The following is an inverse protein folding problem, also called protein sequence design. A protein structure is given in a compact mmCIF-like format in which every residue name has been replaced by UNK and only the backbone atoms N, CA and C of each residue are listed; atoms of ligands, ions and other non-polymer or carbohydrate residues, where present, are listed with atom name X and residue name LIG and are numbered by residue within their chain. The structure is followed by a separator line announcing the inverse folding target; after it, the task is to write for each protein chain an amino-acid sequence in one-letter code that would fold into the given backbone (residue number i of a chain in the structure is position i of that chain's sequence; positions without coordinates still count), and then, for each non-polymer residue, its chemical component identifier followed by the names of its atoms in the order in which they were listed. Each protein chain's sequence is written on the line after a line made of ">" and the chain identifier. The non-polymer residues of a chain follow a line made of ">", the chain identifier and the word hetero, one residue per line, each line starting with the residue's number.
data_IF_806428226728
#
_entry.id   IF_806428226728
#
_cell.length_a   1.000
_cell.length_b   1.000
_cell.length_c   1.000
_cell.angle_alpha   90.00
_cell.angle_beta   90.00
_cell.angle_gamma   90.00
#
_symmetry.space_group_name_H-M   'P 1'
#
loop_
_entity.id
_entity.type
_entity.pdbx_description
1 polymer ?
#
# COMPACT_ATOMS: atom_id res chain seq x y z
N UNK A 1 37.83 18.38 -15.16
CA UNK A 1 37.02 19.48 -14.85
C UNK A 1 36.19 18.99 -15.73
N UNK A 2 36.01 19.32 -17.00
CA UNK A 2 35.28 19.64 -18.04
C UNK A 2 34.37 18.18 -17.95
N UNK A 3 35.32 16.89 -17.82
CA UNK A 3 34.91 15.36 -18.29
C UNK A 3 34.09 15.33 -17.11
N UNK A 4 34.47 15.55 -15.75
CA UNK A 4 33.56 15.45 -14.58
C UNK A 4 32.20 16.26 -14.60
N UNK A 5 32.04 17.34 -15.17
CA UNK A 5 31.02 18.11 -15.14
C UNK A 5 30.18 17.32 -16.44
N UNK A 6 30.43 16.84 -17.77
CA UNK A 6 29.65 16.09 -18.33
C UNK A 6 29.37 14.82 -17.51
N UNK A 7 29.99 14.15 -16.71
CA UNK A 7 29.55 12.83 -16.17
C UNK A 7 28.15 13.33 -14.88
N UNK A 8 28.83 14.69 -14.30
CA UNK A 8 27.35 14.77 -13.49
C UNK A 8 26.35 15.46 -14.48
N UNK A 9 26.42 15.65 -15.17
CA UNK A 9 25.08 16.39 -16.31
C UNK A 9 24.42 15.08 -16.46
N UNK A 10 25.32 14.03 -17.03
CA UNK A 10 24.42 12.87 -17.46
C UNK A 10 23.77 11.97 -16.53
N UNK A 11 24.24 12.10 -15.20
CA UNK A 11 23.61 11.18 -14.17
C UNK A 11 22.42 12.35 -13.67
N UNK A 12 22.62 13.22 -13.62
CA UNK A 12 21.06 14.70 -13.53
C UNK A 12 20.18 14.37 -13.96
N UNK A 13 20.75 13.86 -15.91
CA UNK A 13 19.85 13.83 -16.67
C UNK A 13 18.70 12.03 -16.62
N UNK A 14 19.56 11.38 -15.83
CA UNK A 14 19.49 9.75 -15.42
C UNK A 14 18.30 10.35 -14.30
N UNK A 15 18.34 10.71 -13.33
CA UNK A 15 17.87 11.17 -12.39
C UNK A 15 16.56 11.91 -12.45
N UNK A 16 16.53 12.80 -13.16
CA UNK A 16 15.24 13.17 -13.72
C UNK A 16 14.33 12.04 -14.78
N UNK A 17 14.66 11.63 -15.62
CA UNK A 17 14.02 10.30 -16.22
C UNK A 17 13.41 9.12 -15.03
N UNK A 18 14.61 8.84 -14.25
CA UNK A 18 14.08 7.99 -12.94
C UNK A 18 12.72 8.55 -12.40
N UNK A 19 13.08 10.09 -12.10
CA UNK A 19 11.63 10.76 -11.23
C UNK A 19 10.53 10.59 -12.09
N UNK A 20 10.81 10.96 -13.28
CA UNK A 20 9.51 11.36 -14.40
C UNK A 20 9.00 10.05 -14.17
N UNK A 21 9.60 9.01 -14.43
CA UNK A 21 8.76 7.52 -14.81
C UNK A 21 8.54 7.21 -13.27
N UNK A 22 9.06 7.19 -12.51
CA UNK A 22 8.16 6.82 -11.08
C UNK A 22 7.17 7.92 -10.17
N UNK A 23 7.06 9.36 -10.49
CA UNK A 23 5.67 10.08 -10.85
C UNK A 23 4.66 9.31 -11.63
N UNK A 24 5.15 9.25 -13.02
CA UNK A 24 4.27 8.67 -14.22
C UNK A 24 3.27 7.58 -13.37
N UNK A 25 4.14 6.34 -12.93
CA UNK A 25 3.50 5.82 -12.57
C UNK A 25 2.37 5.40 -11.55
N UNK A 26 3.16 6.28 -10.20
CA UNK A 26 1.92 6.47 -9.44
C UNK A 26 0.99 7.62 -9.54
N UNK A 27 1.29 8.51 -10.35
CA UNK A 27 0.03 9.21 -11.40
C UNK A 27 -1.16 7.76 -11.85
N UNK A 28 -0.41 7.15 -12.68
CA UNK A 28 -1.54 6.24 -13.28
C UNK A 28 -2.14 5.10 -12.63
N UNK A 29 -1.64 5.22 -11.72
CA UNK A 29 -2.14 3.82 -9.97
C UNK A 29 -3.36 4.42 -9.84
N UNK A 30 -3.36 6.13 -9.88
CA UNK A 30 -4.40 6.30 -8.80
C UNK A 30 -4.19 6.19 -7.73
N UNK A 31 -3.40 6.28 -6.93
CA UNK A 31 -3.00 5.53 -5.14
C UNK A 31 -2.86 7.31 -4.91
N UNK A 32 -3.82 8.10 -4.89
CA UNK A 32 -3.63 9.30 -3.76
C UNK A 32 -3.10 9.36 -2.43
N UNK A 33 -2.91 8.15 -1.92
CA UNK A 33 -2.54 8.34 -0.57
C UNK A 33 -1.41 7.11 -0.05
N UNK A 34 -0.96 7.18 0.79
CA UNK A 34 -0.43 6.38 1.31
C UNK A 34 -1.15 4.78 1.86
N UNK A 35 -2.04 5.22 2.38
CA UNK A 35 -2.51 4.30 3.13
C UNK A 35 -3.37 2.98 1.87
N UNK A 36 -3.25 3.51 0.50
CA UNK A 36 -3.83 2.91 -0.86
C UNK A 36 -2.84 1.94 -0.95
N UNK A 37 -1.65 2.32 -0.68
CA UNK A 37 -0.23 1.44 -1.26
C UNK A 37 -0.62 -0.40 -0.31
N UNK A 38 -0.17 -1.09 -1.05
CA UNK A 38 -0.07 -2.30 -0.97
C UNK A 38 1.48 -3.02 -0.46
N UNK A 39 1.88 -4.07 -0.20
CA UNK A 39 3.05 -4.52 0.11
C UNK A 39 4.01 -4.69 -1.42
N UNK A 40 3.48 -4.89 -2.71
CA UNK A 40 3.88 -4.98 -3.74
C UNK A 40 4.45 -3.49 -3.32
N UNK A 41 3.54 -2.48 -3.79
CA UNK A 41 4.05 -1.18 -4.30
C UNK A 41 5.11 -0.17 -3.47
N UNK A 42 5.34 -0.66 -2.18
CA UNK A 42 6.36 -0.61 -1.36
C UNK A 42 7.47 -1.37 -1.77
N UNK A 43 7.89 -2.34 -2.19
CA UNK A 43 8.54 -3.73 -2.22
C UNK A 43 9.24 -2.74 -3.75
N UNK A 44 8.17 -2.93 -5.02
CA UNK A 44 8.36 -2.10 -5.91
C UNK A 44 9.20 -0.65 -6.36
N UNK A 45 8.58 0.12 -5.18
CA UNK A 45 9.21 1.23 -5.35
C UNK A 45 10.89 1.32 -4.58
N UNK A 46 11.45 0.85 -3.55
CA UNK A 46 12.33 0.08 -3.15
C UNK A 46 13.24 -0.10 -4.30
N UNK A 47 13.05 -1.31 -4.91
CA UNK A 47 13.14 -2.14 -6.40
C UNK A 47 13.84 -0.71 -6.98
N UNK A 48 12.79 -0.16 -7.33
CA UNK A 48 12.98 1.44 -8.65
C UNK A 48 14.25 2.57 -8.16
N UNK A 49 14.17 2.78 -6.31
CA UNK A 49 14.68 3.48 -5.77
C UNK A 49 16.08 2.94 -5.61
N UNK A 50 16.29 1.59 -5.74
CA UNK A 50 17.66 0.89 -6.01
C UNK A 50 18.10 0.94 -7.56
N UNK A 51 17.56 0.73 -8.38
CA UNK A 51 18.20 0.72 -9.74
C UNK A 51 18.67 2.41 -9.55
N UNK A 52 17.88 3.11 -9.11
CA UNK A 52 18.45 4.52 -9.88
C UNK A 52 19.41 4.78 -9.26
N UNK A 53 19.50 4.71 -7.94
CA UNK A 53 20.88 4.70 -7.36
C UNK A 53 21.93 4.25 -7.43
N UNK A 54 21.77 2.36 -8.00
CA UNK A 54 22.80 1.99 -8.25
C UNK A 54 23.17 2.40 -9.51
N UNK A 55 22.27 2.41 -10.72
CA UNK A 55 23.15 3.01 -11.95
C UNK A 55 23.44 4.11 -12.48
N UNK A 56 23.02 4.63 -11.62
CA UNK A 56 22.77 6.81 -11.94
C UNK A 56 24.28 7.09 -12.00
N UNK A 57 25.12 6.66 -11.26
CA UNK A 57 26.57 6.28 -11.12
C UNK A 57 27.54 5.73 -12.24
N UNK A 58 26.92 4.51 -12.86
CA UNK A 58 27.53 3.59 -13.28
C UNK A 58 27.62 4.21 -15.23
N UNK A 59 28.68 4.58 -15.41
CA UNK A 59 29.29 4.78 -16.71
C UNK A 59 28.37 3.59 -17.98
N UNK A 60 29.12 2.61 -17.50
CA UNK A 60 29.06 1.16 -18.45
C UNK A 60 27.79 0.77 -18.80
N UNK A 61 26.28 1.28 -18.23
CA UNK A 61 24.85 1.17 -18.63
C UNK A 61 24.73 2.38 -19.17
N UNK A 62 24.05 1.80 -20.31
CA UNK A 62 23.56 2.95 -21.20
C UNK A 62 22.68 3.33 -20.92
N UNK A 63 22.26 4.41 -21.31
CA UNK A 63 20.52 5.13 -20.83
C UNK A 63 20.02 4.53 -21.97
N UNK A 64 19.56 4.03 -22.64
CA UNK A 64 18.93 3.53 -23.32
C UNK A 64 18.19 1.91 -21.96
N UNK A 65 19.36 1.30 -21.99
CA UNK A 65 19.36 0.04 -21.00
C UNK A 65 18.20 0.36 -19.82
N UNK A 66 19.21 1.54 -18.71
CA UNK A 66 18.60 1.99 -17.60
C UNK A 66 17.14 2.32 -17.66
N UNK A 67 16.49 2.88 -18.75
CA UNK A 67 15.32 3.43 -19.09
C UNK A 67 14.55 1.86 -19.05
N UNK A 68 14.71 0.92 -20.21
CA UNK A 68 14.29 -0.21 -20.67
C UNK A 68 14.23 -0.99 -18.97
N UNK A 69 14.97 -0.77 -18.12
CA UNK A 69 15.38 -1.45 -16.80
C UNK A 69 13.85 -1.28 -15.66
N UNK A 70 14.06 0.18 -15.77
CA UNK A 70 13.24 1.23 -15.19
C UNK A 70 11.38 0.72 -15.59
N UNK A 71 11.16 0.62 -17.22
CA UNK A 71 10.08 0.29 -17.91
C UNK A 71 9.61 -1.38 -17.47
N UNK A 72 10.69 -1.80 -17.61
CA UNK A 72 10.18 -3.38 -16.86
C UNK A 72 10.05 -3.56 -15.64
N UNK A 73 10.88 -2.67 -14.91
CA UNK A 73 10.35 -3.13 -13.04
C UNK A 73 8.67 -2.22 -12.85
N UNK A 74 8.57 -1.36 -13.54
CA UNK A 74 6.83 -0.75 -13.73
C UNK A 74 6.05 -1.41 -14.01
N UNK A 75 6.36 -2.43 -15.09
CA UNK A 75 5.73 -3.15 -15.56
C UNK A 75 4.98 -4.24 -14.82
N UNK A 76 6.29 -4.75 -14.45
CA UNK A 76 6.04 -6.14 -13.26
C UNK A 76 5.29 -5.61 -11.96
N UNK A 77 5.85 -4.90 -11.33
CA UNK A 77 4.45 -3.82 -10.42
C UNK A 77 3.46 -3.50 -11.10
N UNK A 78 3.27 -3.37 -11.63
CA UNK A 78 1.80 -3.44 -12.62
C UNK A 78 1.17 -4.92 -12.99
N UNK A 79 1.64 -5.89 -13.37
CA UNK A 79 1.50 -7.27 -13.49
C UNK A 79 0.95 -7.73 -12.26
N UNK A 80 2.23 -7.71 -11.41
CA UNK A 80 1.37 -8.73 -9.92
C UNK A 80 0.37 -7.64 -9.21
N UNK A 81 0.36 -6.23 -9.41
CA UNK A 81 -0.82 -5.61 -8.71
C UNK A 81 -2.15 -5.98 -9.79
N UNK A 82 -2.07 -6.34 -11.13
CA UNK A 82 -3.01 -6.91 -11.84
C UNK A 82 -3.69 -8.16 -11.60
N UNK A 83 -2.68 -9.20 -11.35
CA UNK A 83 -2.74 -10.78 -10.69
C UNK A 83 -3.29 -10.80 -9.54
N UNK A 84 -2.74 -9.93 -8.58
CA UNK A 84 -3.61 -9.76 -7.21
C UNK A 84 -4.99 -9.22 -6.81
N UNK A 85 -5.02 -8.06 -8.15
CA UNK A 85 -6.96 -7.69 -8.54
C UNK A 85 -7.80 -9.00 -8.76
N UNK A 86 -6.99 -9.89 -10.01
CA UNK A 86 -7.87 -10.81 -10.38
C UNK A 86 -8.49 -12.04 -9.82
N UNK A 87 -7.21 -12.64 -8.69
CA UNK A 87 -7.32 -13.95 -7.94
C UNK A 87 -7.21 -13.66 -6.58
N UNK A 88 -8.46 -14.27 -6.32
CA UNK A 88 -8.83 -14.14 -5.02
C UNK A 88 -7.74 -14.43 -3.75
N UNK A 89 -6.81 -15.63 -3.69
CA UNK A 89 -5.76 -16.10 -2.84
C UNK A 89 -4.70 -15.19 -3.53
N UNK A 90 -4.14 -14.52 -4.33
CA UNK A 90 -3.17 -13.82 -4.62
C UNK A 90 -3.58 -12.56 -3.90
N UNK A 91 -4.63 -11.64 -4.08
CA UNK A 91 -5.04 -10.96 -3.11
C UNK A 91 -5.10 -10.58 -1.21
N UNK A 92 -5.31 -11.92 -0.94
CA UNK A 92 -4.71 -12.09 -0.05
C UNK A 92 -3.67 -12.13 0.57
N UNK A 93 -2.77 -12.63 0.05
CA UNK A 93 -0.96 -12.30 -0.04
C UNK A 93 -0.15 -11.17 -0.14
N UNK A 94 -1.40 -10.60 -1.22
CA UNK A 94 -0.61 -8.81 -1.25
C UNK A 94 -1.51 -7.95 -0.76
N UNK A 95 -2.45 -7.96 -0.83
CA UNK A 95 -3.18 -7.10 -0.13
C UNK A 95 -3.54 -7.11 1.76
N UNK A 96 -3.40 -8.62 2.01
CA UNK A 96 -3.69 -8.69 3.23
C UNK A 96 -5.01 -9.04 3.73
N UNK A 97 -5.25 -9.80 4.83
CA UNK A 97 -7.00 -9.74 5.15
C UNK A 97 -7.19 -8.80 5.87
N UNK A 98 -8.69 -8.08 5.61
CA UNK A 98 -8.83 -7.39 7.11
C UNK A 98 -9.55 -8.10 7.98
N UNK A 99 -9.36 -7.71 8.64
CA UNK A 99 -9.79 -8.44 10.28
C UNK A 99 -10.89 -8.00 11.06
N UNK A 100 -11.94 -8.58 11.58
CA UNK A 100 -13.02 -7.76 12.30
C UNK A 100 -12.63 -8.02 13.76
N UNK A 101 -12.96 -6.80 14.12
CA UNK A 101 -12.43 -6.64 15.67
C UNK A 101 -13.27 -6.85 16.80
N UNK A 102 -14.58 -5.88 16.23
CA UNK A 102 -16.06 -5.75 17.26
C UNK A 102 -17.21 -6.07 15.85
N UNK A 103 -17.94 -6.91 16.41
CA UNK A 103 -19.23 -7.41 15.78
C UNK A 103 -20.39 -7.13 16.89
N UNK A 104 -21.11 -6.36 16.66
CA UNK A 104 -22.40 -6.12 17.98
C UNK A 104 -22.25 -5.44 18.86
N UNK A 105 -20.94 -5.01 19.34
CA UNK A 105 -20.85 -4.42 20.39
C UNK A 105 -19.63 -5.59 21.40
N UNK A 106 -19.41 -6.25 20.62
CA UNK A 106 -18.86 -7.62 21.31
C UNK A 106 -17.48 -8.01 20.61
N UNK A 107 -16.32 -8.09 20.82
CA UNK A 107 -15.29 -8.53 20.35
C UNK A 107 -15.17 -10.12 19.83
N UNK A 108 -15.21 -9.87 18.68
CA UNK A 108 -14.62 -11.06 17.59
C UNK A 108 -13.71 -11.85 18.04
N UNK A 109 -13.08 -13.13 19.05
CA UNK A 109 -12.82 -14.14 20.00
C UNK A 109 -11.58 -14.52 18.91
N UNK A 110 -11.93 -15.00 17.47
CA UNK A 110 -11.46 -16.07 16.96
C UNK A 110 -10.35 -15.28 15.54
N UNK A 111 -11.04 -13.60 15.08
CA UNK A 111 -10.26 -12.93 14.60
C UNK A 111 -9.19 -12.01 15.44
N UNK A 112 -9.10 -12.10 16.66
CA UNK A 112 -8.15 -12.10 17.55
C UNK A 112 -6.82 -12.58 17.28
N UNK A 113 -7.39 -14.18 17.42
CA UNK A 113 -6.34 -14.55 17.48
C UNK A 113 -5.32 -14.97 16.08
N UNK A 114 -6.00 -15.25 14.91
CA UNK A 114 -5.03 -15.03 13.68
C UNK A 114 -4.66 -13.53 13.73
N UNK A 115 -5.06 -12.43 14.54
CA UNK A 115 -4.51 -11.25 14.22
C UNK A 115 -3.20 -10.85 15.42
N UNK A 116 -2.83 -11.99 16.62
CA UNK A 116 -2.46 -11.80 17.93
C UNK A 116 -0.95 -11.33 17.79
N UNK A 117 0.01 -11.74 16.36
CA UNK A 117 0.94 -11.40 16.25
C UNK A 117 0.74 -9.44 15.90
N UNK A 118 0.18 -8.83 15.57
CA UNK A 118 0.52 -7.47 15.19
C UNK A 118 -1.07 -7.18 15.76
N UNK A 119 -1.47 -7.29 16.05
CA UNK A 119 -2.86 -6.39 17.00
C UNK A 119 -2.76 -5.98 18.81
N UNK A 120 -2.62 -4.69 18.37
CA UNK A 120 -2.34 -3.82 19.86
C UNK A 120 -3.75 -3.41 20.31
N UNK A 121 -3.75 -3.86 21.19
CA UNK A 121 -5.33 -3.58 21.66
C UNK A 121 -5.36 -2.16 22.61
N UNK A 122 -3.55 -1.57 22.83
CA UNK A 122 -3.41 -0.19 23.23
C UNK A 122 -4.02 0.85 21.92
N UNK A 123 -3.19 0.48 21.37
CA UNK A 123 -3.09 1.73 19.86
C UNK A 123 -4.49 1.41 19.29
N UNK A 124 -5.37 0.10 19.42
CA UNK A 124 -6.87 0.14 18.75
C UNK A 124 -7.61 0.96 19.92
N UNK A 125 -7.99 0.93 21.12
CA UNK A 125 -8.26 2.15 21.98
C UNK A 125 -7.95 2.83 22.10
N UNK A 126 -7.02 3.69 21.78
CA UNK A 126 -6.34 4.64 21.55
C UNK A 126 -6.88 5.47 20.33
N UNK A 127 -7.09 4.82 19.05
CA UNK A 127 -7.70 5.23 17.80
C UNK A 127 -9.10 5.26 17.86
N UNK A 128 -10.03 4.65 18.94
CA UNK A 128 -11.39 4.34 19.31
C UNK A 128 -11.54 6.18 20.06
N UNK A 129 -10.89 6.21 20.81
CA UNK A 129 -10.81 7.33 21.67
C UNK A 129 -10.65 8.46 21.12
N UNK A 130 -9.63 8.89 20.24
CA UNK A 130 -9.55 9.70 18.77
C UNK A 130 -10.71 10.07 18.04
N UNK A 131 -11.57 9.05 17.94
CA UNK A 131 -12.88 9.16 17.45
C UNK A 131 -13.92 9.62 18.06
N UNK A 132 -13.98 9.83 19.45
CA UNK A 132 -14.97 9.90 20.13
C UNK A 132 -15.73 8.64 20.84
N UNK A 133 -15.50 7.66 20.78
CA UNK A 133 -15.80 6.44 21.34
C UNK A 133 -14.66 5.82 22.49
N UNK A 134 -15.97 5.88 23.44
CA UNK A 134 -15.10 5.21 24.65
C UNK A 134 -15.57 4.25 25.26
N UNK A 135 -16.55 3.80 24.42
CA UNK A 135 -17.10 2.15 24.79
C UNK A 135 -17.33 1.36 23.73
N UNK A 136 -16.86 -0.03 23.58
CA UNK A 136 -17.14 -1.00 22.46
C UNK A 136 -18.12 -1.48 22.72
N UNK A 137 -19.27 -1.23 23.39
CA UNK A 137 -20.79 -1.33 23.44
C UNK A 137 -21.28 -0.32 22.63
N UNK A 138 -20.46 0.79 22.23
CA UNK A 138 -20.73 2.11 21.10
C UNK A 138 -20.81 1.35 19.77
N UNK A 139 -19.85 0.18 19.40
CA UNK A 139 -19.37 0.10 18.57
C UNK A 139 -20.32 -1.04 17.69
N UNK A 140 -20.93 -0.58 16.56
CA UNK A 140 -21.71 -1.91 15.88
C UNK A 140 -20.88 -2.80 14.93
N UNK A 141 -19.98 -2.14 14.45
CA UNK A 141 -18.70 -2.90 13.91
C UNK A 141 -17.50 -1.96 13.68
N UNK A 142 -16.57 -2.58 13.57
CA UNK A 142 -15.14 -2.29 14.25
C UNK A 142 -14.27 -3.54 12.79
N UNK A 143 -13.27 -2.80 12.11
CA UNK A 143 -12.44 -4.09 10.86
C UNK A 143 -11.18 -3.04 10.71
N UNK A 144 -9.98 -3.83 11.34
CA UNK A 144 -8.53 -3.62 10.54
C UNK A 144 -8.23 -3.89 9.14
N UNK A 145 -8.49 -2.42 8.06
CA UNK A 145 -7.94 -2.86 6.64
C UNK A 145 -6.47 -3.93 6.72
N UNK A 146 -6.31 -4.53 5.83
CA UNK A 146 -4.82 -4.97 5.47
C UNK A 146 -3.66 -3.80 5.49
N UNK A 147 -3.73 -2.44 5.27
CA UNK A 147 -3.15 -1.14 5.22
C UNK A 147 -3.09 -0.41 6.97
N UNK A 148 -3.63 -1.75 7.42
CA UNK A 148 -3.68 -0.79 9.35
C UNK A 148 -4.49 0.10 9.68
N UNK A 149 -5.35 0.67 8.57
CA UNK A 149 -6.61 1.77 8.86
C UNK A 149 -7.75 0.98 9.46
N UNK A 150 -8.15 1.74 10.82
CA UNK A 150 -9.33 1.34 11.54
C UNK A 150 -10.61 1.56 10.86
N UNK A 151 -11.60 0.69 10.56
CA UNK A 151 -13.09 1.02 10.21
C UNK A 151 -13.92 1.19 11.22
N UNK A 152 -14.55 1.72 11.63
CA UNK A 152 -15.20 1.62 12.64
C UNK A 152 -16.80 2.52 12.52
N UNK A 153 -17.91 1.69 12.82
CA UNK A 153 -19.78 1.87 12.63
C UNK A 153 -20.13 1.80 14.09
N UNK A 154 -20.76 3.31 14.31
CA UNK A 154 -21.06 3.33 16.03
C UNK A 154 -22.67 2.52 15.56
N UNK A 155 -22.91 2.44 17.28
CA UNK A 155 -24.51 2.00 16.87
C UNK A 155 -25.13 3.22 16.78
N UNK A 156 -26.47 3.42 16.04
CA UNK A 156 -26.86 4.35 15.97
C UNK A 156 -26.80 5.09 14.46
N UNK A 157 -25.77 4.84 14.11
CA UNK A 157 -25.28 5.31 12.66
C UNK A 157 -26.13 4.74 11.47
N UNK A 158 -27.62 4.37 11.41
CA UNK A 158 -28.00 4.03 10.81
C UNK A 158 -28.24 4.02 9.03
N UNK A 159 -27.23 4.89 8.50
CA UNK A 159 -27.25 4.81 7.19
C UNK A 159 -26.22 4.42 6.68
N UNK A 160 -25.18 3.62 6.83
CA UNK A 160 -24.94 2.76 6.05
C UNK A 160 -25.33 1.36 6.24
N UNK A 161 -26.16 0.76 5.66
CA UNK A 161 -27.03 -0.08 5.12
C UNK A 161 -25.62 -1.05 4.01
N UNK A 162 -25.37 -1.96 4.32
CA UNK A 162 -24.32 -2.05 3.52
C UNK A 162 -25.23 -3.58 3.13
N UNK A 163 -25.84 -3.14 2.10
CA UNK A 163 -26.51 -4.02 0.91
C UNK A 163 -25.13 -5.02 0.36
N UNK A 164 -24.62 -5.93 1.07
CA UNK A 164 -24.15 -6.70 0.87
C UNK A 164 -25.31 -7.92 -0.45
N UNK A 165 -24.96 -7.31 -1.69
CA UNK A 165 -25.23 -8.60 -2.65
C UNK A 165 -24.48 -9.79 -2.72
N UNK A 166 -25.20 -10.50 -2.08
CA UNK A 166 -25.26 -12.13 -2.01
C UNK A 166 -25.16 -12.12 -3.33
N UNK A 167 -24.53 -11.97 -4.58
CA UNK A 167 -24.61 -12.94 -5.68
C UNK A 167 -24.41 -14.55 -5.25
N UNK A 168 -25.72 -14.65 -5.66
CA UNK A 168 -26.13 -16.35 -5.60
C UNK A 168 -25.72 -17.21 -6.63
#
# INVERSE_FOLDING_TARGET
>A
MWHELFLDAHSIFRLFIGIVIISTHLTLTKKQSLTQFTSIDFIGNFILGGIIGGIIYNHSVSTFSYVVLLLATVGMISLFNFIASRFMPARQIVKGKAVTIINHGQFVIDSLDDARSNFDIISFTEELRSRGIFSVEDVEFAQYGSNGSLTVVKKGDGSLSYVLVSKG
#
